data_IF_653713151521
#
_entry.id   IF_653713151521
#
_cell.length_a   1.000
_cell.length_b   1.000
_cell.length_c   1.000
_cell.angle_alpha   90.00
_cell.angle_beta   90.00
_cell.angle_gamma   90.00
#
_symmetry.space_group_name_H-M   'P 1'
#
loop_
_entity.id
_entity.type
_entity.pdbx_description
1 polymer ?
#
# COMPACT_ATOMS: atom_id res chain seq x y z
N UNK A 1 12.94 -7.65 1.25
CA UNK A 1 12.79 -7.56 -0.05
C UNK A 1 11.34 -8.29 -0.62
N UNK A 2 10.19 -7.49 -2.10
CA UNK A 2 9.73 -8.28 -2.50
C UNK A 2 9.84 -8.02 -3.99
N UNK A 3 9.12 -8.77 -4.49
CA UNK A 3 8.87 -9.17 -6.03
C UNK A 3 8.92 -7.59 -7.27
N UNK A 4 9.03 -6.75 -6.18
CA UNK A 4 8.57 -5.38 -7.33
C UNK A 4 7.54 -5.36 -8.60
N UNK A 5 6.80 -6.27 -8.76
CA UNK A 5 5.88 -6.66 -10.02
C UNK A 5 4.51 -5.83 -9.70
N UNK A 6 4.43 -5.13 -8.56
CA UNK A 6 2.81 -4.35 -8.07
C UNK A 6 2.65 -2.83 -9.41
N UNK A 7 3.53 -2.35 -9.69
CA UNK A 7 3.75 -1.68 -10.81
C UNK A 7 3.11 -2.10 -12.03
N UNK A 8 3.36 -3.32 -12.59
CA UNK A 8 3.08 -3.67 -14.03
C UNK A 8 1.55 -4.52 -13.66
N UNK A 9 1.31 -4.73 -12.47
CA UNK A 9 0.16 -5.48 -12.00
C UNK A 9 -0.93 -3.91 -11.71
N UNK A 10 -0.52 -2.88 -11.53
CA UNK A 10 -1.09 -2.02 -11.54
C UNK A 10 -1.92 -1.20 -12.69
N UNK A 11 -0.92 -1.24 -13.80
CA UNK A 11 -0.90 -0.99 -15.58
C UNK A 11 -1.36 -1.93 -16.01
N UNK A 12 -1.67 -3.04 -15.56
CA UNK A 12 -2.11 -4.06 -16.22
C UNK A 12 -0.91 -4.64 -17.36
N UNK A 13 0.13 -4.49 -17.41
CA UNK A 13 1.28 -4.66 -18.12
C UNK A 13 1.63 -6.03 -18.10
N UNK A 14 1.27 -6.66 -16.54
CA UNK A 14 1.17 -8.26 -16.05
C UNK A 14 -0.32 -8.41 -15.63
N UNK A 15 -1.01 -9.57 -16.20
CA UNK A 15 -2.16 -10.12 -16.33
C UNK A 15 -2.59 -10.66 -14.68
N UNK A 16 -3.03 -10.30 -14.01
CA UNK A 16 -3.21 -10.76 -12.53
C UNK A 16 -3.74 -12.23 -12.55
N UNK A 17 -4.26 -12.99 -13.21
CA UNK A 17 -4.98 -14.05 -13.68
C UNK A 17 -3.52 -14.87 -14.11
N UNK A 18 -2.98 -14.49 -15.03
CA UNK A 18 -1.93 -15.21 -15.12
C UNK A 18 -0.37 -15.33 -14.33
N UNK A 19 -0.31 -14.05 -13.54
CA UNK A 19 0.65 -14.14 -12.24
C UNK A 19 -0.38 -15.33 -11.33
N UNK A 20 -1.41 -15.34 -10.68
CA UNK A 20 -1.99 -16.11 -10.53
C UNK A 20 -2.13 -17.69 -10.23
N UNK A 21 -2.20 -17.99 -11.45
CA UNK A 21 -2.40 -18.96 -12.12
C UNK A 21 -0.74 -20.03 -12.21
N UNK A 22 -0.09 -19.07 -12.58
CA UNK A 22 1.56 -19.42 -11.89
C UNK A 22 1.90 -19.74 -10.92
N UNK A 23 1.60 -18.95 -9.76
CA UNK A 23 1.93 -19.04 -8.67
C UNK A 23 1.56 -20.37 -7.83
N UNK A 24 0.05 -20.50 -8.63
CA UNK A 24 -0.47 -21.89 -8.26
C UNK A 24 0.31 -22.89 -8.26
N UNK A 25 1.06 -23.45 -9.99
CA UNK A 25 1.38 -24.11 -10.58
C UNK A 25 2.60 -24.57 -9.66
N UNK A 26 3.44 -23.05 -9.43
CA UNK A 26 4.52 -23.16 -8.49
C UNK A 26 4.37 -23.84 -7.18
N UNK A 27 3.39 -23.63 -6.62
CA UNK A 27 3.18 -24.07 -4.59
C UNK A 27 2.45 -24.97 -5.02
N UNK A 28 1.93 -25.90 -5.78
CA UNK A 28 1.48 -27.05 -5.97
C UNK A 28 2.21 -28.18 -5.65
N UNK A 29 1.62 -28.99 -4.62
CA UNK A 29 2.44 -30.42 -3.88
C UNK A 29 3.60 -30.16 -3.32
N UNK A 30 4.04 -28.60 -2.88
CA UNK A 30 5.07 -28.36 -2.04
C UNK A 30 4.64 -27.64 -0.82
N UNK A 31 5.41 -27.70 0.05
CA UNK A 31 5.10 -26.65 1.74
C UNK A 31 5.58 -25.40 1.28
N UNK A 32 4.21 -25.12 1.53
CA UNK A 32 4.54 -22.83 1.04
C UNK A 32 3.77 -22.30 1.78
N UNK A 33 4.54 -20.66 2.32
CA UNK A 33 3.27 -19.84 3.35
C UNK A 33 1.78 -19.57 2.52
N UNK A 34 1.09 -19.41 3.77
CA UNK A 34 -0.16 -19.60 3.55
C UNK A 34 -0.46 -18.02 3.47
N UNK A 35 -2.11 -17.59 2.74
CA UNK A 35 -2.52 -16.34 3.14
C UNK A 35 -2.51 -15.61 4.96
N UNK A 36 -2.52 -14.84 5.00
CA UNK A 36 -2.49 -13.47 4.37
C UNK A 36 -1.22 -13.54 4.02
N UNK A 37 -0.18 -13.95 4.07
CA UNK A 37 1.64 -13.17 4.14
C UNK A 37 2.21 -13.99 2.99
N UNK A 38 1.49 -14.92 2.61
CA UNK A 38 2.03 -15.56 0.79
C UNK A 38 2.01 -14.60 -0.15
N UNK A 39 2.37 -14.73 -1.08
CA UNK A 39 2.32 -14.09 -2.59
C UNK A 39 0.58 -14.22 -3.39
N UNK A 40 0.23 -15.39 -2.38
CA UNK A 40 -1.14 -15.21 -3.02
C UNK A 40 -2.19 -14.60 -2.17
N UNK A 41 -1.86 -14.69 -1.01
CA UNK A 41 -2.61 -13.32 0.08
C UNK A 41 -1.98 -11.84 -0.82
N UNK A 42 -1.10 -11.36 -1.33
CA UNK A 42 -0.92 -10.36 -1.66
C UNK A 42 -1.65 -10.05 -2.96
N UNK A 43 -1.90 -11.13 -3.47
CA UNK A 43 -3.06 -10.88 -4.36
C UNK A 43 -4.34 -10.97 -4.15
N UNK A 44 -4.82 -11.42 -3.16
CA UNK A 44 -6.26 -11.41 -2.33
C UNK A 44 -5.65 -9.82 -1.36
N UNK A 45 -5.45 -9.56 -1.62
CA UNK A 45 -5.18 -7.84 -0.49
C UNK A 45 -5.37 -7.12 -2.16
N UNK A 46 -4.58 -7.45 -2.98
CA UNK A 46 -5.30 -6.46 -4.46
C UNK A 46 -7.16 -6.45 -4.46
N UNK A 47 -7.50 -8.02 -4.73
CA UNK A 47 -8.48 -8.23 -5.20
C UNK A 47 -9.70 -7.91 -3.92
N UNK A 48 -9.25 -7.91 -2.78
CA UNK A 48 -10.04 -7.12 -1.50
C UNK A 48 -10.34 -5.63 -1.08
N UNK A 49 -9.27 -4.67 -1.21
CA UNK A 49 -9.54 -3.51 -1.83
C UNK A 49 -10.38 -3.23 -3.13
N UNK A 50 -10.25 -3.51 -4.20
CA UNK A 50 -11.11 -4.12 -5.92
C UNK A 50 -12.40 -3.98 -5.26
N UNK A 51 -12.85 -4.82 -4.50
CA UNK A 51 -13.96 -5.62 -4.33
C UNK A 51 -14.68 -4.22 -3.27
N UNK A 52 -14.39 -4.09 -1.90
CA UNK A 52 -14.84 -3.02 -1.36
C UNK A 52 -14.75 -1.77 -1.96
N UNK A 53 -13.91 -0.75 -2.62
CA UNK A 53 -13.91 0.08 -3.09
C UNK A 53 -15.08 0.42 -4.28
N UNK A 54 -15.20 -0.70 -4.59
CA UNK A 54 -16.44 -0.82 -5.89
C UNK A 54 -17.53 -0.90 -5.92
N UNK A 55 -17.63 -0.79 -4.47
CA UNK A 55 -19.34 -0.89 -3.63
C UNK A 55 -19.78 -0.10 -2.84
N UNK A 56 -18.25 1.11 -2.48
CA UNK A 56 -18.66 1.90 -1.53
C UNK A 56 -18.53 3.21 -1.94
N UNK A 57 -19.45 4.25 -1.68
CA UNK A 57 -19.22 5.27 -1.68
C UNK A 57 -18.53 6.30 -0.90
N UNK A 58 -17.28 7.44 -1.95
CA UNK A 58 -16.70 8.09 -1.43
C UNK A 58 -15.85 7.28 -0.45
N UNK A 59 -15.38 6.26 -1.38
CA UNK A 59 -14.20 5.05 -0.63
C UNK A 59 -12.41 5.72 -0.01
N UNK A 60 -12.23 6.78 -1.12
CA UNK A 60 -11.30 7.53 -0.68
C UNK A 60 -11.13 9.02 -0.23
N UNK A 61 -12.33 9.02 0.44
CA UNK A 61 -12.46 10.24 1.32
C UNK A 61 -13.19 9.91 3.16
N UNK A 62 -12.76 10.67 3.87
CA UNK A 62 -13.41 10.24 5.33
C UNK A 62 -14.87 10.53 5.79
N UNK A 63 -15.34 11.86 4.85
CA UNK A 63 -16.80 12.49 5.35
C UNK A 63 -17.57 11.38 4.14
N UNK A 64 -18.67 11.06 4.76
CA UNK A 64 -19.76 10.01 3.61
C UNK A 64 -19.01 9.14 3.25
N UNK A 65 -18.39 8.62 4.19
CA UNK A 65 -17.76 6.78 3.54
C UNK A 65 -18.46 6.25 5.10
N UNK A 66 -19.24 5.21 4.46
CA UNK A 66 -19.71 4.07 5.48
C UNK A 66 -18.76 3.42 6.83
N UNK A 67 -17.54 3.10 5.97
CA UNK A 67 -16.61 2.31 6.46
C UNK A 67 -15.20 2.83 7.23
N UNK A 68 -15.25 4.39 6.96
CA UNK A 68 -14.12 4.96 7.52
C UNK A 68 -14.78 5.58 9.04
N UNK A 69 -14.11 5.43 9.72
CA UNK A 69 -13.96 6.34 10.93
C UNK A 69 -13.70 7.78 10.92
N UNK A 70 -14.83 8.19 11.30
CA UNK A 70 -14.54 9.84 11.71
C UNK A 70 -13.59 10.46 12.75
N UNK A 71 -12.40 10.91 11.84
CA UNK A 71 -11.32 11.23 13.03
C UNK A 71 -11.09 12.72 13.04
N UNK A 72 -10.67 13.52 13.78
CA UNK A 72 -10.90 14.76 13.89
C UNK A 72 -9.41 15.16 13.45
N UNK A 73 -8.73 14.91 12.21
CA UNK A 73 -7.65 15.38 11.84
C UNK A 73 -7.49 16.44 11.75
N UNK A 74 -5.88 16.94 11.97
CA UNK A 74 -5.80 18.49 12.34
C UNK A 74 -5.47 18.47 10.57
N UNK A 75 -5.20 19.96 10.63
CA UNK A 75 -5.16 20.82 9.22
C UNK A 75 -3.66 21.39 9.38
N UNK A 76 -2.56 21.00 9.02
CA UNK A 76 -1.02 21.34 9.29
C UNK A 76 -0.32 21.59 7.65
N UNK A 77 -0.60 22.56 6.94
CA UNK A 77 -0.41 22.50 6.03
C UNK A 77 1.48 22.39 5.43
N UNK A 78 2.23 22.73 6.63
CA UNK A 78 3.57 22.97 6.91
C UNK A 78 4.21 21.36 7.10
N UNK A 79 3.44 20.49 7.84
CA UNK A 79 3.74 19.46 8.43
C UNK A 79 3.57 18.95 7.41
N UNK A 80 2.55 19.14 6.54
CA UNK A 80 2.35 17.76 5.78
C UNK A 80 3.70 18.02 4.10
N UNK A 81 3.58 19.46 4.14
CA UNK A 81 4.62 19.69 2.92
C UNK A 81 6.04 19.25 3.57
N UNK A 82 6.32 19.50 4.91
CA UNK A 82 7.89 18.65 5.63
C UNK A 82 7.67 17.16 5.23
N UNK A 83 6.78 16.41 5.26
CA UNK A 83 6.46 15.10 5.13
C UNK A 83 6.38 14.61 3.53
N UNK A 84 5.90 15.40 2.98
CA UNK A 84 5.99 15.52 1.48
C UNK A 84 7.30 15.49 1.13
N UNK A 85 7.97 16.20 1.40
CA UNK A 85 9.55 16.20 0.60
C UNK A 85 10.34 15.35 1.24
N UNK A 86 9.80 14.71 2.25
CA UNK A 86 10.90 14.06 3.20
C UNK A 86 11.93 15.01 4.01
N UNK A 87 11.37 16.68 4.75
CA UNK A 87 11.71 17.26 5.63
C UNK A 87 11.44 16.93 6.98
N UNK A 88 11.26 16.21 7.35
CA UNK A 88 10.48 16.06 8.60
C UNK A 88 11.33 16.11 9.83
N UNK A 89 13.13 15.83 9.50
CA UNK A 89 14.03 15.90 10.03
C UNK A 89 14.41 14.97 11.34
N UNK A 90 13.58 13.17 10.80
CA UNK A 90 13.81 12.13 11.14
C UNK A 90 14.53 11.63 9.95
N UNK A 91 15.51 10.79 9.97
CA UNK A 91 16.31 10.38 8.56
C UNK A 91 15.80 9.19 8.10
N UNK A 92 14.74 8.44 8.50
CA UNK A 92 14.15 7.36 8.50
C UNK A 92 13.15 7.58 7.45
N UNK A 93 12.15 8.47 7.73
CA UNK A 93 11.01 9.08 7.17
C UNK A 93 11.39 9.50 5.90
N UNK A 94 12.74 11.02 5.85
CA UNK A 94 13.55 11.41 5.31
C UNK A 94 13.35 10.36 3.87
N UNK A 95 14.61 9.69 4.39
CA UNK A 95 14.63 8.52 3.37
C UNK A 95 14.10 8.00 2.59
N UNK A 96 12.80 7.55 2.99
CA UNK A 96 11.43 7.06 2.29
C UNK A 96 10.65 7.88 1.33
N UNK A 97 10.60 8.95 2.10
CA UNK A 97 9.64 9.86 1.15
C UNK A 97 10.36 10.40 -0.59
N UNK A 98 11.52 10.26 -0.05
CA UNK A 98 12.95 10.97 -0.74
C UNK A 98 13.07 10.05 -1.86
N UNK A 99 12.86 8.38 -1.69
CA UNK A 99 12.61 7.27 -2.44
C UNK A 99 11.60 7.39 -3.58
N UNK A 100 10.52 7.41 -2.58
CA UNK A 100 9.06 7.14 -3.17
C UNK A 100 9.10 8.23 -4.12
N UNK A 101 9.74 9.29 -3.82
CA UNK A 101 9.73 10.63 -4.42
C UNK A 101 10.32 10.48 -6.06
N UNK A 102 11.74 9.83 -5.81
CA UNK A 102 12.67 9.48 -6.59
C UNK A 102 11.84 8.40 -7.73
N UNK A 103 11.94 7.24 -7.14
CA UNK A 103 11.43 5.81 -7.58
C UNK A 103 10.19 5.59 -7.95
N UNK A 104 9.67 6.17 -7.84
CA UNK A 104 7.99 5.91 -7.23
C UNK A 104 7.47 4.62 -6.82
N UNK A 105 7.76 3.73 -5.58
CA UNK A 105 7.84 2.90 -5.22
C UNK A 105 9.13 2.46 -4.07
N UNK A 106 8.20 2.10 -2.82
CA UNK A 106 8.61 1.82 -1.71
C UNK A 106 7.95 0.47 -0.69
N UNK A 107 9.12 -0.19 -0.30
CA UNK A 107 8.65 -1.37 0.35
C UNK A 107 7.42 -1.22 1.12
N UNK A 108 6.13 -1.93 1.38
CA UNK A 108 5.59 -1.97 1.90
C UNK A 108 5.64 -1.69 3.53
N UNK A 109 6.57 -2.27 4.16
CA UNK A 109 7.04 -1.67 5.95
C UNK A 109 7.24 -0.16 5.54
N UNK A 110 8.42 0.20 4.71
CA UNK A 110 8.35 1.21 4.54
C UNK A 110 7.03 2.47 4.54
N UNK A 111 6.00 1.72 3.79
CA UNK A 111 4.56 2.76 4.18
C UNK A 111 3.90 2.59 5.19
N UNK A 112 3.91 1.35 5.72
CA UNK A 112 3.24 1.63 7.24
C UNK A 112 4.06 2.47 8.24
N UNK A 113 5.32 2.57 7.94
CA UNK A 113 5.99 3.68 8.75
C UNK A 113 5.85 5.03 8.41
N UNK A 114 5.88 5.84 7.04
CA UNK A 114 5.54 7.04 6.42
C UNK A 114 3.89 7.09 6.77
N UNK A 115 3.24 6.30 6.85
CA UNK A 115 1.95 7.02 7.14
C UNK A 115 0.87 6.70 8.39
N UNK A 116 1.85 6.06 9.49
CA UNK A 116 1.74 5.82 10.78
C UNK A 116 2.37 7.14 11.41
N UNK A 117 3.39 7.51 10.80
CA UNK A 117 4.80 8.98 11.11
C UNK A 117 3.62 10.07 10.94
N UNK A 118 2.61 10.04 9.91
CA UNK A 118 1.98 11.05 9.12
C UNK A 118 0.37 11.36 10.13
N UNK A 119 -0.32 10.44 10.46
CA UNK A 119 -1.36 9.77 11.24
C UNK A 119 -1.69 9.75 12.27
N UNK A 120 -1.43 8.89 12.74
CA UNK A 120 -1.75 8.27 14.32
C UNK A 120 -0.08 8.36 15.40
N UNK A 121 1.00 8.76 14.60
CA UNK A 121 2.06 8.16 15.07
C UNK A 121 2.46 9.24 15.67
N UNK A 122 2.80 10.35 15.18
CA UNK A 122 3.49 11.71 15.64
C UNK A 122 2.71 12.97 14.99
#
# INVERSE_FOLDING_TARGET
STTVLSPYLKFGCLSARLFYSKLKEVVSGRPHSKPPVSLIGQMYWREFYYTVASTTPNFDKMVGNPVCIQVPWDKNPQYLEAWTHGKTGYPFIDAIMRQLRQEGWIHHLARHAVECFLTRGD
#
